data_IF_389472610483
#
_entry.id   IF_389472610483
#
_cell.length_a   1.000
_cell.length_b   1.000
_cell.length_c   1.000
_cell.angle_alpha   90.00
_cell.angle_beta   90.00
_cell.angle_gamma   90.00
#
_symmetry.space_group_name_H-M   'P 1'
#
loop_
_entity.id
_entity.type
_entity.pdbx_description
1 polymer ?
#
# COMPACT_ATOMS: atom_id res chain seq x y z
N UNK A 1 8.20 -17.65 13.75
CA UNK A 1 7.66 -16.33 12.48
C UNK A 1 7.68 -16.46 11.77
N UNK A 2 7.65 -17.08 10.70
CA UNK A 2 6.96 -17.32 9.33
C UNK A 2 5.38 -17.39 9.09
N UNK A 3 4.51 -17.56 10.10
CA UNK A 3 2.93 -17.59 10.28
C UNK A 3 2.59 -16.14 10.37
N UNK A 4 3.50 -15.27 11.27
CA UNK A 4 2.95 -13.85 11.84
C UNK A 4 3.33 -12.86 10.45
N UNK A 5 4.47 -13.35 9.60
CA UNK A 5 4.89 -12.39 8.24
C UNK A 5 4.04 -13.02 7.48
N UNK A 6 3.27 -13.91 7.47
CA UNK A 6 2.48 -14.59 6.28
C UNK A 6 1.10 -13.44 6.68
N UNK A 7 0.80 -13.55 7.96
CA UNK A 7 -0.47 -12.53 8.52
C UNK A 7 -0.13 -11.06 7.87
N UNK A 8 1.03 -10.61 8.40
CA UNK A 8 1.79 -9.01 8.34
C UNK A 8 1.27 -8.95 6.54
N UNK A 9 1.50 -9.64 5.82
CA UNK A 9 1.63 -9.56 4.55
C UNK A 9 0.69 -9.42 3.86
N UNK A 10 -0.67 -10.39 4.29
CA UNK A 10 -1.77 -10.28 4.15
C UNK A 10 -2.77 -8.76 4.54
N UNK A 11 -2.22 -9.06 5.46
CA UNK A 11 -3.30 -7.57 6.16
C UNK A 11 -2.17 -6.34 5.41
N UNK A 12 -1.26 -6.43 4.89
CA UNK A 12 -0.44 -4.80 4.27
C UNK A 12 -1.00 -5.24 2.85
N UNK A 13 -1.27 -6.23 2.23
CA UNK A 13 -1.95 -6.08 0.84
C UNK A 13 -3.55 -5.90 1.26
N UNK A 14 -4.31 -6.30 1.90
CA UNK A 14 -6.04 -5.46 2.48
C UNK A 14 -5.84 -4.13 2.17
N UNK A 15 -4.86 -3.58 3.07
CA UNK A 15 -4.59 -2.08 3.28
C UNK A 15 -4.51 -1.47 2.18
N UNK A 16 -3.77 -2.20 0.48
CA UNK A 16 -3.27 -1.72 -0.32
C UNK A 16 -4.35 -1.26 -1.07
N UNK A 17 -5.30 -2.36 -1.19
CA UNK A 17 -6.59 -2.63 -2.07
C UNK A 17 -7.02 -1.45 -1.34
N UNK A 18 -8.30 -1.04 -0.04
CA UNK A 18 -8.13 -0.26 0.56
C UNK A 18 -7.96 1.38 0.10
N UNK A 19 -6.57 1.46 -0.24
CA UNK A 19 -6.34 2.47 -0.38
C UNK A 19 -6.32 2.85 -1.68
N UNK A 20 -6.28 1.67 -2.66
CA UNK A 20 -6.57 2.02 -4.23
C UNK A 20 -8.23 2.15 -4.66
N UNK A 21 -8.82 1.90 -4.04
CA UNK A 21 -10.60 2.51 -3.52
C UNK A 21 -10.58 3.63 -3.07
N UNK A 22 -9.88 4.00 -2.61
CA UNK A 22 -10.19 5.22 -1.79
C UNK A 22 -9.47 6.38 -2.79
N UNK A 23 -8.80 6.36 -3.27
CA UNK A 23 -7.89 6.84 -4.45
C UNK A 23 -8.43 7.24 -5.94
N UNK A 24 -8.95 5.70 -6.30
CA UNK A 24 -9.87 5.54 -7.40
C UNK A 24 -11.19 6.07 -7.02
N UNK A 25 -12.11 6.61 -5.77
CA UNK A 25 -13.11 7.44 -5.87
C UNK A 25 -12.49 8.94 -6.05
N UNK A 26 -11.43 9.15 -5.13
CA UNK A 26 -11.13 10.58 -5.14
C UNK A 26 -10.99 10.97 -6.81
N UNK A 27 -10.15 10.28 -7.41
CA UNK A 27 -10.05 10.29 -8.85
C UNK A 27 -11.33 10.32 -9.41
N UNK A 28 -12.34 9.38 -9.19
CA UNK A 28 -13.59 9.75 -10.06
C UNK A 28 -14.64 10.82 -10.12
N UNK A 29 -14.18 11.15 -8.79
CA UNK A 29 -14.77 12.53 -8.48
C UNK A 29 -14.32 14.05 -8.81
N UNK A 30 -12.96 14.01 -9.34
CA UNK A 30 -12.13 14.86 -10.23
C UNK A 30 -12.81 14.68 -11.80
N UNK A 31 -12.75 13.41 -11.91
CA UNK A 31 -13.71 13.25 -13.21
C UNK A 31 -14.59 13.97 -13.74
N UNK A 32 -15.72 13.51 -12.70
CA UNK A 32 -17.02 13.81 -13.05
C UNK A 32 -16.90 15.71 -12.89
N UNK A 33 -16.26 15.98 -12.18
CA UNK A 33 -16.27 17.63 -11.30
C UNK A 33 -15.56 18.35 -13.48
N UNK A 34 -14.28 17.43 -14.07
CA UNK A 34 -13.62 17.89 -15.12
C UNK A 34 -15.07 17.84 -16.16
N UNK A 35 -15.51 17.26 -16.54
CA UNK A 35 -16.95 16.57 -16.96
C UNK A 35 -18.12 17.56 -17.10
N UNK A 36 -18.29 18.11 -15.54
CA UNK A 36 -19.12 19.54 -15.58
C UNK A 36 -18.93 20.84 -15.72
N UNK A 37 -17.26 21.25 -15.56
CA UNK A 37 -17.00 22.45 -15.94
C UNK A 37 -16.89 22.09 -17.24
N UNK A 38 -16.12 21.18 -18.35
CA UNK A 38 -16.74 20.55 -20.03
C UNK A 38 -17.99 21.01 -20.59
N UNK A 39 -18.78 20.19 -19.75
CA UNK A 39 -20.30 20.88 -19.99
C UNK A 39 -20.97 22.12 -20.08
N UNK A 40 -20.09 23.29 -19.54
CA UNK A 40 -20.60 24.23 -19.34
C UNK A 40 -22.17 23.78 -17.62
N UNK A 41 -22.00 22.66 -17.28
CA UNK A 41 -22.59 22.94 -16.23
C UNK A 41 -22.43 23.10 -15.24
N UNK A 42 -22.84 23.44 -14.10
CA UNK A 42 -23.20 23.89 -12.33
C UNK A 42 -22.30 22.56 -11.54
N UNK A 43 -21.92 22.35 -11.03
CA UNK A 43 -21.63 20.99 -9.84
C UNK A 43 -20.87 21.62 -8.95
N UNK A 44 -21.04 21.37 -7.90
CA UNK A 44 -20.42 22.03 -6.60
C UNK A 44 -18.92 21.36 -6.47
N UNK A 45 -18.08 22.07 -6.48
CA UNK A 45 -16.94 22.26 -6.37
C UNK A 45 -16.25 20.66 -5.00
N UNK A 46 -16.20 20.06 -4.84
CA UNK A 46 -15.87 19.18 -4.39
C UNK A 46 -14.48 18.91 -3.52
N UNK A 47 -13.36 19.35 -3.03
CA UNK A 47 -11.57 19.25 -3.16
C UNK A 47 -11.87 18.06 -3.13
N UNK A 48 -10.73 17.59 -3.89
CA UNK A 48 -10.51 16.29 -4.39
C UNK A 48 -9.13 15.59 -3.26
N UNK A 49 -8.31 16.67 -3.30
CA UNK A 49 -7.51 16.74 -2.16
C UNK A 49 -7.01 15.58 -1.18
N UNK A 50 -8.12 15.97 -0.57
CA UNK A 50 -8.47 15.36 1.25
C UNK A 50 -8.22 13.78 0.42
N UNK A 51 -8.89 13.19 -0.11
CA UNK A 51 -9.40 11.93 -0.42
C UNK A 51 -8.34 11.76 -1.48
N UNK A 52 -7.92 12.13 -2.13
CA UNK A 52 -6.62 11.97 -3.29
C UNK A 52 -5.37 11.32 -2.17
N UNK A 53 -5.23 12.01 -0.96
CA UNK A 53 -3.61 12.11 -0.09
C UNK A 53 -4.25 11.13 0.39
N UNK A 54 -5.33 11.12 1.18
CA UNK A 54 -5.64 9.61 2.25
C UNK A 54 -5.43 8.70 1.82
N UNK A 55 -6.15 8.04 0.35
CA UNK A 55 -6.02 7.11 -0.32
C UNK A 55 -3.79 6.61 -0.68
N UNK A 56 -3.65 7.69 -1.25
CA UNK A 56 -1.78 7.25 -1.23
C UNK A 56 -1.27 7.33 0.06
N UNK A 57 -1.72 7.73 1.43
CA UNK A 57 -0.89 7.09 2.22
C UNK A 57 -1.52 5.68 3.07
N UNK A 58 -2.48 5.78 2.70
CA UNK A 58 -2.94 4.14 3.06
C UNK A 58 -2.36 2.87 2.16
N UNK A 59 -1.73 3.61 0.97
CA UNK A 59 -0.94 2.72 -0.23
C UNK A 59 0.10 2.43 0.37
N UNK A 60 0.56 3.95 0.33
CA UNK A 60 1.89 3.83 1.15
C UNK A 60 2.44 2.99 2.26
N UNK A 61 1.40 3.00 3.29
CA UNK A 61 1.15 2.27 4.56
C UNK A 61 1.21 0.66 4.53
N UNK A 62 0.17 0.19 3.50
CA UNK A 62 0.07 -1.07 3.50
C UNK A 62 0.89 -1.25 2.54
N UNK A 63 1.48 -0.68 1.32
CA UNK A 63 3.24 -1.43 0.78
C UNK A 63 4.30 -1.66 1.58
N UNK A 64 4.70 -0.26 2.38
CA UNK A 64 5.97 -0.37 3.46
C UNK A 64 5.25 -1.96 4.53
N UNK A 65 4.12 -1.95 5.35
CA UNK A 65 3.94 -3.17 6.06
C UNK A 65 3.97 -4.51 5.49
N UNK A 66 3.66 -4.86 4.18
CA UNK A 66 3.72 -5.83 3.14
C UNK A 66 5.32 -6.48 3.04
N UNK A 67 5.98 -5.43 2.56
CA UNK A 67 7.40 -5.33 2.31
C UNK A 67 8.33 -5.69 3.33
N UNK A 68 8.20 -4.69 4.81
CA UNK A 68 8.29 -5.15 6.08
C UNK A 68 7.78 -6.62 6.52
N UNK A 69 6.85 -7.37 6.32
CA UNK A 69 6.41 -8.55 6.55
C UNK A 69 7.43 -9.31 5.84
N UNK A 70 6.88 -9.60 4.41
CA UNK A 70 7.49 -10.25 3.09
C UNK A 70 9.47 -10.29 3.20
N UNK A 71 9.80 -9.03 3.98
CA UNK A 71 11.50 -9.12 4.13
C UNK A 71 11.49 -9.74 5.46
N UNK A 72 10.80 -9.44 6.68
CA UNK A 72 11.48 -10.73 8.28
C UNK A 72 11.02 -12.11 7.95
N UNK A 73 9.82 -12.49 6.72
CA UNK A 73 9.52 -14.01 6.35
C UNK A 73 10.52 -14.85 5.74
N UNK A 74 11.71 -13.94 5.27
CA UNK A 74 12.74 -14.62 4.22
C UNK A 74 13.55 -15.00 5.40
N UNK A 75 13.38 -16.46 5.29
CA UNK A 75 14.84 -17.41 6.10
C UNK A 75 16.10 -16.48 5.47
N UNK A 76 17.07 -16.52 6.78
CA UNK A 76 18.29 -16.24 6.27
C UNK A 76 19.11 -17.02 6.04
N UNK A 77 19.99 -17.38 4.83
CA UNK A 77 20.76 -18.19 4.59
C UNK A 77 21.80 -18.60 5.86
N UNK A 78 22.00 -20.26 6.83
CA UNK A 78 23.25 -19.91 7.49
C UNK A 78 24.63 -19.34 6.84
N UNK A 79 25.07 -18.86 7.70
CA UNK A 79 26.54 -18.63 6.93
C UNK A 79 27.59 -19.38 7.30
N UNK A 80 28.26 -20.50 6.51
CA UNK A 80 29.57 -21.00 6.73
C UNK A 80 31.00 -20.25 6.35
N UNK A 81 31.75 -20.61 8.09
CA UNK A 81 32.67 -19.65 8.22
C UNK A 81 33.90 -20.60 7.15
N UNK A 82 34.86 -19.86 6.83
CA UNK A 82 35.84 -20.43 6.44
C UNK A 82 36.83 -21.52 7.21
N UNK A 83 36.75 -20.59 8.53
CA UNK A 83 36.80 -22.26 10.08
C UNK A 83 36.07 -23.63 9.78
N UNK A 84 34.93 -23.76 8.87
CA UNK A 84 34.31 -24.58 9.15
C UNK A 84 33.42 -24.87 10.06
N UNK A 85 33.05 -23.80 11.06
CA UNK A 85 31.98 -23.43 11.95
C UNK A 85 30.67 -22.59 10.90
N UNK A 86 29.27 -22.88 11.36
CA UNK A 86 28.12 -22.36 10.79
C UNK A 86 27.11 -21.67 11.58
N UNK A 87 26.93 -20.36 11.29
CA UNK A 87 25.92 -19.35 11.76
C UNK A 87 25.09 -20.13 11.41
N UNK A 88 24.39 -20.47 12.86
CA UNK A 88 22.83 -20.54 12.19
C UNK A 88 22.13 -19.12 12.42
N UNK A 89 21.45 -19.05 11.10
CA UNK A 89 20.93 -17.40 11.31
C UNK A 89 19.17 -17.59 11.55
#
# INVERSE_FOLDING_TARGET
>A
MRIVSKVGTIVGVLIVLAGLGVLGYGTFQIWQQYLAISADRSKEFINPLPTSLLGTLIIAVGAFLSGLSLYRGVGRADVQRPDGTTIVR
#
